data_IF_771468351723
#
_entry.id   IF_771468351723
#
_cell.length_a   1.000
_cell.length_b   1.000
_cell.length_c   1.000
_cell.angle_alpha   90.00
_cell.angle_beta   90.00
_cell.angle_gamma   90.00
#
_symmetry.space_group_name_H-M   'P 1'
#
loop_
_entity.id
_entity.type
_entity.pdbx_description
1 polymer ?
#
# COMPACT_ATOMS: atom_id res chain seq x y z
N UNK A 1 -5.80 27.37 3.31
CA UNK A 1 -5.29 26.73 2.42
C UNK A 1 -5.68 25.33 2.49
N UNK A 2 -6.36 25.16 1.71
CA UNK A 2 -7.55 24.07 1.20
C UNK A 2 -6.67 22.13 0.98
N UNK A 3 -6.88 21.24 1.40
CA UNK A 3 -6.45 20.06 1.64
C UNK A 3 -5.89 19.56 -0.07
N UNK A 4 -6.67 20.00 -1.11
CA UNK A 4 -5.99 19.76 -2.58
C UNK A 4 -4.97 20.49 -2.44
N UNK A 5 -4.65 22.09 -2.10
CA UNK A 5 -3.43 22.92 -2.46
C UNK A 5 -1.97 21.84 -1.66
N UNK A 6 -3.07 21.64 -0.52
CA UNK A 6 -1.22 20.52 0.36
C UNK A 6 -0.98 19.49 -0.84
N UNK A 7 -1.87 19.10 -1.17
CA UNK A 7 -1.70 17.67 -2.03
C UNK A 7 -0.51 17.91 -3.47
N UNK A 8 -1.35 19.04 -3.95
CA UNK A 8 -0.43 19.86 -4.89
C UNK A 8 1.08 20.29 -4.68
N UNK A 9 1.34 20.71 -3.66
CA UNK A 9 2.31 20.83 -2.85
C UNK A 9 3.71 19.55 -2.50
N UNK A 10 3.06 18.41 -1.94
CA UNK A 10 3.80 17.26 -1.71
C UNK A 10 4.38 16.66 -2.34
N UNK A 11 5.65 15.88 -2.45
CA UNK A 11 6.11 14.82 -2.99
C UNK A 11 5.67 13.93 -3.47
N UNK A 12 5.73 13.14 -4.44
CA UNK A 12 4.83 11.87 -5.18
C UNK A 12 5.34 11.09 -3.84
N UNK A 13 6.57 10.52 -3.35
CA UNK A 13 7.43 9.74 -2.64
C UNK A 13 6.82 9.62 -1.25
N UNK A 14 6.58 10.92 -0.57
CA UNK A 14 5.58 11.72 0.47
C UNK A 14 4.57 11.11 0.44
N UNK A 15 3.55 11.19 -0.90
CA UNK A 15 2.43 10.71 -0.85
C UNK A 15 2.77 9.44 -0.49
N UNK A 16 3.12 8.38 -1.45
CA UNK A 16 3.03 7.23 -1.67
C UNK A 16 3.24 6.63 0.64
N UNK A 17 4.74 7.37 0.66
CA UNK A 17 4.52 7.06 2.41
C UNK A 17 3.35 7.11 3.26
N UNK A 18 2.87 8.62 2.85
CA UNK A 18 1.87 8.84 3.42
C UNK A 18 0.45 7.36 3.51
N UNK A 19 0.02 7.25 2.34
CA UNK A 19 -0.98 6.19 1.85
C UNK A 19 -0.38 4.66 2.19
N UNK A 20 0.96 4.32 2.37
CA UNK A 20 1.30 2.93 2.45
C UNK A 20 0.74 3.00 4.30
N UNK A 21 1.26 3.81 4.92
CA UNK A 21 1.08 3.94 6.44
C UNK A 21 -0.33 3.75 6.94
N UNK A 22 -1.17 4.66 6.15
CA UNK A 22 -2.55 4.18 5.97
C UNK A 22 -3.09 3.15 5.94
N UNK A 23 -2.64 2.43 5.10
CA UNK A 23 -3.14 0.98 4.88
C UNK A 23 -2.26 0.03 5.60
N UNK A 24 -0.90 0.12 5.98
CA UNK A 24 -0.61 -0.32 7.28
C UNK A 24 -1.95 -0.33 8.52
N UNK A 25 -1.88 0.16 9.03
CA UNK A 25 -3.28 0.59 9.92
C UNK A 25 -4.35 -0.32 9.95
N UNK A 26 -4.58 0.10 8.29
CA UNK A 26 -6.24 -0.48 8.34
C UNK A 26 -6.20 -1.85 7.33
N UNK A 27 -5.17 -2.75 6.83
CA UNK A 27 -4.92 -4.00 6.11
C UNK A 27 -5.35 -4.77 7.02
N UNK A 28 -5.04 -5.00 8.77
CA UNK A 28 -5.03 -5.63 9.45
C UNK A 28 -6.43 -5.99 10.13
N UNK A 29 -6.91 -4.71 9.79
CA UNK A 29 -8.33 -4.48 10.57
C UNK A 29 -9.58 -5.28 10.00
N UNK A 30 -9.28 -5.48 8.55
CA UNK A 30 -9.94 -5.78 7.46
C UNK A 30 -9.32 -7.30 6.99
N UNK A 31 -9.10 -8.08 7.98
CA UNK A 31 -8.21 -9.36 8.24
C UNK A 31 -7.88 -9.95 6.65
N UNK A 32 -6.63 -8.26 6.17
CA UNK A 32 -5.45 -8.65 5.09
C UNK A 32 -4.35 -9.12 6.13
N UNK A 33 -3.03 -9.45 5.42
CA UNK A 33 -1.62 -9.98 6.60
C UNK A 33 -1.19 -8.51 6.85
N UNK A 34 -0.50 -8.47 7.67
CA UNK A 34 0.12 -7.87 7.97
C UNK A 34 1.48 -7.54 7.54
N UNK A 35 1.90 -8.58 6.81
CA UNK A 35 3.41 -8.46 5.72
C UNK A 35 3.10 -7.96 4.51
N UNK A 36 2.09 -8.59 3.91
CA UNK A 36 1.35 -7.49 2.46
C UNK A 36 1.68 -6.52 1.79
N UNK A 37 2.06 -5.55 2.75
CA UNK A 37 2.77 -4.07 2.16
C UNK A 37 4.43 -4.16 2.13
N UNK A 38 5.04 -5.00 3.06
CA UNK A 38 6.14 -4.86 3.50
C UNK A 38 6.69 -5.01 2.25
N UNK A 39 6.56 -5.65 0.71
CA UNK A 39 7.66 -5.40 -0.59
C UNK A 39 7.45 -3.69 -1.07
N UNK A 40 6.24 -3.32 -0.67
CA UNK A 40 6.00 -1.72 -1.47
C UNK A 40 7.07 -0.48 -0.17
N UNK A 41 7.00 -0.99 0.99
CA UNK A 41 7.69 -0.09 1.88
C UNK A 41 9.56 -0.30 1.59
N UNK A 42 9.50 -1.55 0.68
CA UNK A 42 11.29 -1.83 0.29
C UNK A 42 11.08 -1.04 -0.90
N UNK A 43 10.45 -0.78 -1.87
CA UNK A 43 10.52 0.00 -3.07
C UNK A 43 10.60 1.26 -2.96
N UNK A 44 10.22 1.91 -1.43
CA UNK A 44 10.36 3.47 -0.91
C UNK A 44 11.55 3.47 -0.26
N UNK A 45 12.33 2.61 -0.34
CA UNK A 45 13.90 2.79 0.16
C UNK A 45 14.85 3.59 -0.60
N UNK A 46 15.18 4.07 -0.18
CA UNK A 46 16.14 5.22 -0.69
C UNK A 46 17.22 4.52 -1.98
N UNK A 47 17.49 3.51 -1.55
CA UNK A 47 18.73 2.72 -2.62
C UNK A 47 17.63 1.66 -2.90
N UNK A 48 16.25 1.74 -3.39
CA UNK A 48 16.04 0.79 -4.00
C UNK A 48 15.80 1.40 -5.68
N UNK A 49 16.12 0.05 -6.42
CA UNK A 49 16.40 0.43 -8.14
C UNK A 49 14.98 1.06 -8.27
N UNK A 50 15.27 2.00 -9.19
CA UNK A 50 13.82 2.71 -10.12
C UNK A 50 13.01 1.37 -10.55
N UNK A 51 11.63 1.29 -10.71
CA UNK A 51 10.83 0.51 -11.68
C UNK A 51 10.43 -0.72 -10.84
N UNK A 52 10.52 -0.94 -9.45
CA UNK A 52 9.51 -2.27 -9.33
C UNK A 52 8.31 -1.85 -7.94
N UNK A 53 8.01 -0.29 -8.46
CA UNK A 53 6.76 0.09 -7.63
C UNK A 53 5.17 -0.73 -8.16
N UNK A 54 5.57 -0.51 -9.14
CA UNK A 54 3.82 -1.05 -9.86
C UNK A 54 4.21 -2.47 -9.74
N UNK A 55 5.08 -3.39 -9.55
CA UNK A 55 4.52 -4.47 -10.21
C UNK A 55 4.46 -5.15 -8.71
N UNK A 56 5.14 -4.20 -7.23
CA UNK A 56 4.71 -4.82 -6.17
C UNK A 56 3.65 -4.29 -5.45
N UNK A 57 2.90 -3.28 -6.16
CA UNK A 57 1.33 -2.79 -5.81
C UNK A 57 0.44 -3.71 -6.71
N UNK A 58 0.44 -4.36 -8.10
CA UNK A 58 -0.01 -5.11 -8.44
C UNK A 58 -0.37 -6.68 -7.77
N UNK A 59 1.04 -7.16 -7.14
CA UNK A 59 1.63 -8.42 -6.16
C UNK A 59 0.31 -7.74 -4.84
N UNK A 60 0.47 -6.74 -4.32
CA UNK A 60 -0.24 -6.29 -2.92
C UNK A 60 -1.56 -6.57 -2.76
N UNK A 61 -1.79 -6.07 -4.33
CA UNK A 61 -3.88 -6.15 -4.56
C UNK A 61 -4.47 -7.59 -4.84
N UNK A 62 -3.24 -8.20 -6.06
CA UNK A 62 -3.98 -9.36 -5.90
C UNK A 62 -3.77 -10.58 -4.31
N UNK A 63 -3.24 -10.10 -3.92
CA UNK A 63 -2.96 -11.33 -2.26
C UNK A 63 -3.91 -10.09 -1.06
N UNK A 64 -4.62 -9.23 -1.31
CA UNK A 64 -5.53 -8.39 -0.62
C UNK A 64 -7.28 -8.96 -1.17
N UNK A 65 -6.89 -9.15 -2.52
CA UNK A 65 -8.34 -9.79 -3.38
C UNK A 65 -8.46 -11.02 -3.00
N UNK A 66 -7.53 -11.83 -2.94
CA UNK A 66 -7.33 -13.44 -2.68
C UNK A 66 -7.66 -13.63 -1.17
N UNK A 67 -7.24 -12.86 0.02
CA UNK A 67 -7.91 -12.61 1.19
C UNK A 67 -9.34 -12.43 1.42
N UNK A 68 -9.97 -11.31 0.37
CA UNK A 68 -11.21 -11.11 0.46
C UNK A 68 -12.03 -12.19 0.11
N UNK A 69 -11.51 -12.80 -0.92
CA UNK A 69 -12.27 -14.27 -1.44
C UNK A 69 -12.89 -15.46 -0.95
N UNK A 70 -11.55 -15.55 0.09
CA UNK A 70 -11.20 -16.64 0.90
C UNK A 70 -11.76 -16.83 2.27
N UNK A 71 -12.50 -15.07 2.30
CA UNK A 71 -13.21 -15.36 3.41
C UNK A 71 -14.78 -15.71 3.72
N UNK A 72 -15.28 -15.34 2.40
CA UNK A 72 -16.57 -16.16 2.00
C UNK A 72 -16.75 -17.69 1.93
N UNK A 73 -15.98 -18.28 2.00
CA UNK A 73 -16.60 -19.74 1.59
C UNK A 73 -16.23 -20.49 2.59
N UNK A 74 -16.34 -19.66 4.43
CA UNK A 74 -16.56 -20.16 5.60
C UNK A 74 -17.37 -19.74 6.23
N UNK A 75 -18.81 -19.70 5.16
CA UNK A 75 -20.46 -19.22 6.28
C UNK A 75 -20.96 -20.38 5.35
#
# INVERSE_FOLDING_TARGET
MSLVELIAQADERGLAVSGLACLDRCVPLLGGGDEVLRPLWASLAQAAPAGDWAQRLEQARGTLDAAADGADEAV
#
